data_IF_047092517150
#
_entry.id   IF_047092517150
#
_cell.length_a   1.000
_cell.length_b   1.000
_cell.length_c   1.000
_cell.angle_alpha   90.00
_cell.angle_beta   90.00
_cell.angle_gamma   90.00
#
_symmetry.space_group_name_H-M   'P 1'
#
loop_
_entity.id
_entity.type
_entity.pdbx_description
1 polymer ?
#
# COMPACT_ATOMS: atom_id res chain seq x y z
N UNK A 1 27.28 41.11 7.09
CA UNK A 1 25.77 40.18 8.09
C UNK A 1 24.56 40.49 7.82
N UNK A 2 24.21 39.34 6.69
CA UNK A 2 22.96 39.42 5.80
C UNK A 2 22.45 37.97 6.31
N UNK A 3 21.37 38.17 7.71
CA UNK A 3 20.60 37.12 7.98
C UNK A 3 19.17 36.99 7.47
N UNK A 4 19.12 36.01 6.88
CA UNK A 4 18.24 35.51 5.97
C UNK A 4 17.56 34.29 6.72
N UNK A 5 16.21 34.56 7.45
CA UNK A 5 15.59 33.61 8.24
C UNK A 5 14.58 33.21 7.37
N UNK A 6 14.69 31.48 7.05
CA UNK A 6 13.61 31.28 6.42
C UNK A 6 12.57 30.87 7.52
N UNK A 7 11.34 31.69 6.90
CA UNK A 7 9.91 31.09 7.61
C UNK A 7 9.26 30.17 7.11
N UNK A 8 9.37 28.89 7.96
CA UNK A 8 8.31 27.83 7.32
C UNK A 8 7.05 28.10 7.61
N UNK A 9 6.42 28.16 6.52
CA UNK A 9 5.21 28.10 6.20
C UNK A 9 4.59 27.01 6.52
N UNK A 10 3.82 26.51 7.65
CA UNK A 10 3.05 25.88 7.81
C UNK A 10 1.62 26.09 7.78
N UNK A 11 1.48 25.70 6.20
CA UNK A 11 0.00 25.98 5.68
C UNK A 11 -0.98 24.31 5.21
N UNK A 12 -1.80 24.23 6.05
CA UNK A 12 -3.13 23.43 5.57
C UNK A 12 -2.92 22.13 4.95
N UNK A 13 -4.16 21.34 6.16
CA UNK A 13 -4.42 20.22 6.05
C UNK A 13 -5.34 19.79 4.91
N UNK A 14 -5.16 19.00 3.70
CA UNK A 14 -6.30 18.00 3.18
C UNK A 14 -5.05 17.13 2.60
N UNK A 15 -5.13 15.83 3.29
CA UNK A 15 -4.09 14.93 3.57
C UNK A 15 -4.85 13.70 2.01
N UNK A 16 -4.73 14.32 0.92
CA UNK A 16 -4.81 13.83 -0.52
C UNK A 16 -3.53 13.07 -0.19
N UNK A 17 -3.40 12.65 -1.56
CA UNK A 17 -2.35 12.00 -1.87
C UNK A 17 -1.13 12.93 -2.01
N UNK A 18 -0.14 12.91 -1.07
CA UNK A 18 0.95 13.75 -1.29
C UNK A 18 2.05 13.27 -2.80
N UNK A 19 2.34 14.21 -2.96
CA UNK A 19 3.14 13.80 -4.73
C UNK A 19 2.74 14.05 -5.45
N UNK A 20 2.13 14.76 -6.77
CA UNK A 20 2.62 15.15 -7.84
C UNK A 20 3.71 15.10 -8.01
N UNK A 21 4.25 14.32 -8.45
CA UNK A 21 5.93 13.80 -8.77
C UNK A 21 6.75 12.76 -8.03
N UNK A 22 5.80 11.84 -7.14
CA UNK A 22 6.46 10.68 -7.01
C UNK A 22 6.68 9.62 -7.76
N UNK A 23 7.61 8.74 -7.88
CA UNK A 23 7.71 7.81 -8.74
C UNK A 23 6.70 6.59 -8.79
N UNK A 24 6.65 6.16 -9.38
CA UNK A 24 5.48 5.00 -10.36
C UNK A 24 5.64 3.69 -8.88
N UNK A 25 6.79 3.21 -8.64
CA UNK A 25 7.40 2.38 -8.18
C UNK A 25 7.00 2.32 -6.26
N UNK A 26 7.26 3.70 -6.01
CA UNK A 26 6.86 3.93 -4.39
C UNK A 26 5.43 3.80 -4.32
N UNK A 27 4.91 4.67 -5.40
CA UNK A 27 3.29 4.94 -5.03
C UNK A 27 2.74 2.82 -5.12
N UNK A 28 3.36 2.38 -5.67
CA UNK A 28 2.89 0.54 -5.63
C UNK A 28 3.26 0.41 -4.38
N UNK A 29 4.57 0.55 -3.88
CA UNK A 29 5.19 -0.09 -2.27
C UNK A 29 3.78 1.17 -1.35
N UNK A 30 3.64 2.27 -1.80
CA UNK A 30 2.43 2.71 -0.73
C UNK A 30 1.17 1.75 -0.59
N UNK A 31 0.59 1.72 -1.89
CA UNK A 31 -0.62 1.04 -2.09
C UNK A 31 -0.51 -0.82 -1.74
N UNK A 32 1.01 -1.71 -1.68
CA UNK A 32 1.04 -2.51 -1.02
C UNK A 32 0.51 -2.91 0.05
N UNK A 33 1.54 -1.94 0.60
CA UNK A 33 1.52 -1.85 2.60
C UNK A 33 0.25 -1.32 2.83
N UNK A 34 -0.41 0.12 2.48
CA UNK A 34 -1.72 -0.44 2.93
C UNK A 34 -2.82 -1.28 2.99
N UNK A 35 -2.65 -1.79 1.55
CA UNK A 35 -3.29 -3.30 1.62
C UNK A 35 -3.12 -3.91 2.85
N UNK A 36 -2.06 -4.14 3.01
CA UNK A 36 -1.25 -5.52 4.34
C UNK A 36 -1.79 -5.31 5.63
N UNK A 37 -1.67 -3.85 5.96
CA UNK A 37 -2.57 -3.03 6.69
C UNK A 37 -3.64 -3.40 7.18
N UNK A 38 -4.42 -3.18 6.00
CA UNK A 38 -5.90 -3.12 6.05
C UNK A 38 -6.51 -4.53 6.46
N UNK A 39 -5.45 -5.70 5.75
CA UNK A 39 -6.39 -7.17 5.86
C UNK A 39 -5.87 -7.59 7.57
N UNK A 40 -5.16 -6.39 8.21
CA UNK A 40 -4.18 -6.87 9.70
C UNK A 40 -2.92 -7.53 9.11
N UNK A 41 -2.11 -7.05 10.03
CA UNK A 41 -0.71 -8.23 10.43
C UNK A 41 -0.57 -9.59 10.65
N UNK A 42 -1.82 -9.89 10.95
CA UNK A 42 -1.96 -11.46 11.14
C UNK A 42 -1.80 -12.22 9.78
N UNK A 43 -1.14 -13.38 9.83
CA UNK A 43 -1.02 -14.23 8.95
C UNK A 43 -2.22 -14.54 8.62
N UNK A 44 -2.87 -14.24 7.52
CA UNK A 44 -4.43 -14.73 6.27
C UNK A 44 -3.20 -16.25 5.94
N UNK A 45 -4.10 -17.58 6.06
CA UNK A 45 -3.79 -18.40 5.24
C UNK A 45 -5.12 -18.69 3.89
N UNK A 46 -4.29 -18.63 2.65
CA UNK A 46 -4.58 -18.75 1.55
C UNK A 46 -5.95 -19.42 1.54
N UNK A 47 -7.12 -19.06 0.55
CA UNK A 47 -8.37 -19.96 0.64
C UNK A 47 -9.64 -19.61 1.25
N UNK A 48 -9.52 -19.05 2.56
CA UNK A 48 -9.90 -18.73 3.70
C UNK A 48 -10.78 -17.95 3.28
N UNK A 49 -10.88 -17.24 2.60
CA UNK A 49 -11.19 -15.91 2.31
C UNK A 49 -11.24 -15.17 0.82
N UNK A 50 -12.33 -15.56 -0.02
CA UNK A 50 -11.73 -14.68 -1.59
C UNK A 50 -11.46 -13.44 -1.14
N UNK A 51 -11.76 -12.72 -0.46
CA UNK A 51 -12.04 -11.03 -0.46
C UNK A 51 -10.56 -10.76 0.06
N UNK A 52 -10.21 -11.48 0.89
CA UNK A 52 -8.80 -11.24 0.92
C UNK A 52 -7.68 -12.19 0.49
N UNK A 53 -8.07 -13.16 -0.04
CA UNK A 53 -6.93 -13.80 -0.98
C UNK A 53 -7.11 -12.58 -2.39
N UNK A 54 -8.15 -11.99 -2.56
CA UNK A 54 -8.06 -11.01 -3.84
C UNK A 54 -7.20 -9.95 -3.56
N UNK A 55 -7.29 -9.36 -2.51
CA UNK A 55 -6.49 -8.13 -1.77
C UNK A 55 -4.98 -8.77 -1.20
N UNK A 56 -4.48 -9.74 -1.06
CA UNK A 56 -3.40 -10.43 -0.87
C UNK A 56 -3.11 -10.42 -2.29
N UNK A 57 -3.39 -11.01 -3.12
CA UNK A 57 -3.20 -10.78 -4.76
C UNK A 57 -2.44 -9.55 -5.57
N UNK A 58 -3.93 -8.63 -5.19
CA UNK A 58 -3.70 -7.07 -5.16
C UNK A 58 -2.24 -6.60 -4.82
N UNK A 59 -1.94 -6.77 -3.16
CA UNK A 59 -0.51 -6.26 -2.87
C UNK A 59 0.41 -6.87 -3.55
N UNK A 60 0.30 -8.37 -3.35
CA UNK A 60 1.58 -9.02 -4.29
C UNK A 60 1.95 -8.27 -5.74
N UNK A 61 0.85 -7.89 -6.48
CA UNK A 61 0.93 -7.53 -7.75
C UNK A 61 1.75 -6.25 -7.74
N UNK A 62 0.98 -5.17 -6.92
CA UNK A 62 2.08 -4.00 -6.68
C UNK A 62 3.52 -4.17 -6.00
N UNK A 63 3.60 -5.13 -5.39
CA UNK A 63 5.07 -5.23 -4.93
C UNK A 63 5.80 -5.57 -6.14
N UNK A 64 5.19 -7.04 -6.74
CA UNK A 64 6.04 -7.24 -7.77
C UNK A 64 6.48 -6.34 -9.01
N UNK A 65 5.32 -5.36 -9.15
CA UNK A 65 5.61 -4.50 -10.28
C UNK A 65 6.83 -3.16 -9.57
N UNK A 66 6.38 -2.58 -8.59
CA UNK A 66 7.36 -1.87 -8.30
C UNK A 66 8.70 -2.49 -7.88
N UNK A 67 9.13 -3.61 -7.75
CA UNK A 67 10.45 -4.65 -7.87
C UNK A 67 10.64 -4.74 -8.85
N UNK A 68 9.72 -4.79 -10.50
CA UNK A 68 9.94 -4.66 -12.10
C UNK A 68 10.33 -3.49 -12.06
N UNK A 69 9.99 -2.17 -11.48
CA UNK A 69 10.72 -0.62 -11.65
C UNK A 69 11.80 -0.72 -10.71
N UNK A 70 12.53 -0.98 -9.57
CA UNK A 70 13.23 -0.53 -9.09
C UNK A 70 14.58 -1.90 -8.59
N UNK A 71 14.20 -2.25 -6.92
CA UNK A 71 14.81 -3.03 -6.65
C UNK A 71 14.62 -3.92 -5.52
N UNK A 72 15.13 -4.86 -4.95
CA UNK A 72 14.65 -5.62 -3.71
C UNK A 72 15.09 -4.83 -2.30
N UNK A 73 15.97 -4.19 -2.35
CA UNK A 73 16.24 -3.51 -1.43
C UNK A 73 15.85 -2.37 -1.18
N UNK A 74 15.49 -1.72 -2.33
CA UNK A 74 14.56 -0.41 -2.27
C UNK A 74 13.16 -0.55 -1.90
N UNK A 75 12.48 -1.67 -2.07
CA UNK A 75 10.64 -2.13 -1.97
C UNK A 75 11.38 -2.60 -0.71
N UNK A 76 11.75 -3.41 0.03
CA UNK A 76 11.75 -3.64 1.34
C UNK A 76 12.12 -2.32 2.68
N UNK A 77 13.28 -1.68 1.88
CA UNK A 77 13.44 -0.31 3.13
C UNK A 77 12.46 0.40 2.63
N UNK A 78 11.71 0.89 1.86
CA UNK A 78 10.38 1.66 1.73
C UNK A 78 9.55 1.23 2.12
N UNK A 79 9.11 0.19 1.95
CA UNK A 79 8.13 -0.60 2.63
C UNK A 79 8.25 -0.47 4.13
N UNK A 80 9.18 -0.72 5.02
CA UNK A 80 9.13 -0.33 6.43
C UNK A 80 8.96 1.04 6.51
N UNK A 81 9.32 2.01 6.05
CA UNK A 81 9.32 3.29 6.19
C UNK A 81 7.86 3.71 5.89
N UNK A 82 6.96 3.56 4.62
CA UNK A 82 6.26 3.59 4.58
C UNK A 82 5.17 3.03 5.59
N UNK A 83 5.35 1.81 6.07
CA UNK A 83 4.26 1.08 7.04
C UNK A 83 4.12 2.18 8.36
N UNK A 84 5.61 3.02 9.06
CA UNK A 84 5.77 3.59 10.49
C UNK A 84 5.17 4.82 9.71
N UNK A 85 4.59 5.45 7.95
CA UNK A 85 4.13 6.63 7.97
C UNK A 85 2.40 6.50 8.18
N UNK A 86 2.18 4.77 7.73
CA UNK A 86 0.60 4.92 7.56
C UNK A 86 0.33 4.71 9.28
N UNK A 87 1.12 4.06 10.32
CA UNK A 87 0.50 3.64 11.27
C UNK A 87 0.59 5.34 12.04
N UNK A 88 1.54 6.38 11.52
CA UNK A 88 1.46 7.93 12.01
C UNK A 88 0.27 8.45 11.39
N UNK A 89 0.02 7.96 10.93
CA UNK A 89 -1.48 8.34 9.74
C UNK A 89 -2.54 8.55 10.45
N UNK A 90 -2.71 6.99 11.06
CA UNK A 90 -3.61 6.23 11.36
C UNK A 90 -3.91 7.31 12.64
N UNK A 91 -2.95 7.28 13.63
CA UNK A 91 -2.99 8.16 14.79
C UNK A 91 -3.75 9.28 14.52
N UNK A 92 -2.51 10.02 13.67
CA UNK A 92 -2.80 11.51 13.65
C UNK A 92 -4.24 11.87 13.26
N UNK A 93 -4.83 11.13 12.07
CA UNK A 93 -6.12 11.59 11.52
C UNK A 93 -6.90 10.68 12.25
N UNK A 94 -6.57 10.32 13.52
CA UNK A 94 -7.68 9.13 14.64
C UNK A 94 -8.56 8.48 13.86
N UNK A 95 -7.73 7.30 12.63
CA UNK A 95 -8.78 6.49 11.85
C UNK A 95 -9.31 5.48 12.69
N UNK A 96 -9.07 5.09 14.09
CA UNK A 96 -9.64 4.30 15.01
C UNK A 96 -11.76 4.79 14.66
N UNK A 97 -11.87 6.20 14.76
CA UNK A 97 -12.98 6.45 14.45
C UNK A 97 -14.00 6.20 12.97
N UNK A 98 -14.49 5.53 12.70
CA UNK A 98 -15.28 5.72 11.39
C UNK A 98 -15.40 6.76 10.78
N UNK A 99 -15.71 7.74 11.56
CA UNK A 99 -16.35 9.08 11.04
C UNK A 99 -15.31 9.60 10.32
N UNK A 100 -14.22 9.29 10.64
CA UNK A 100 -12.65 10.05 10.25
C UNK A 100 -12.14 9.55 9.14
N UNK A 101 -12.73 7.75 8.65
CA UNK A 101 -11.82 7.32 7.41
C UNK A 101 -12.06 8.15 6.14
N UNK A 102 -12.86 9.53 5.79
CA UNK A 102 -12.77 10.02 4.94
C UNK A 102 -11.76 9.83 3.70
N UNK A 103 -10.12 10.02 4.20
CA UNK A 103 -9.23 10.38 3.62
C UNK A 103 -8.85 8.89 3.71
N UNK A 104 -9.22 7.83 4.37
CA UNK A 104 -8.54 6.62 4.25
C UNK A 104 -9.22 5.85 3.05
N UNK A 105 -10.63 6.20 3.01
CA UNK A 105 -11.16 5.91 1.37
C UNK A 105 -10.63 6.28 0.10
N UNK A 106 -10.24 7.10 0.52
CA UNK A 106 -9.60 8.30 -0.62
C UNK A 106 -8.49 7.59 -1.11
N UNK A 107 -7.34 7.32 -0.61
CA UNK A 107 -6.42 6.38 -0.54
C UNK A 107 -6.50 5.24 -0.80
N UNK A 108 -7.75 4.34 -0.79
CA UNK A 108 -8.13 2.47 -1.04
C UNK A 108 -8.50 2.83 -2.14
N UNK A 109 -9.36 3.91 -2.76
CA UNK A 109 -9.54 4.44 -4.22
C UNK A 109 -8.19 4.72 -4.95
N UNK A 110 -7.31 5.72 -5.01
CA UNK A 110 -6.33 5.57 -5.40
C UNK A 110 -5.93 4.18 -5.88
N UNK A 111 -5.36 3.46 -4.75
CA UNK A 111 -4.65 2.18 -4.77
C UNK A 111 -4.97 0.80 -6.03
N UNK A 112 -6.63 1.19 -6.10
CA UNK A 112 -7.26 0.10 -6.99
C UNK A 112 -6.91 1.10 -7.92
N UNK A 113 -7.37 2.02 -8.38
CA UNK A 113 -7.18 3.02 -9.63
C UNK A 113 -5.68 2.79 -10.30
N UNK A 114 -4.77 2.91 -9.34
CA UNK A 114 -3.89 2.51 -9.94
C UNK A 114 -3.68 1.23 -10.72
N UNK A 115 -3.81 0.19 -9.34
CA UNK A 115 -3.83 -1.09 -10.28
C UNK A 115 -4.04 -1.44 -11.45
N UNK A 116 -5.58 -0.38 -11.54
CA UNK A 116 -6.47 -0.60 -12.87
C UNK A 116 -5.79 0.10 -14.11
N UNK A 117 -5.18 0.93 -14.09
CA UNK A 117 -4.50 2.31 -14.64
C UNK A 117 -3.30 1.34 -15.12
N UNK A 118 -2.28 0.28 -14.68
CA UNK A 118 -1.37 -0.25 -15.29
C UNK A 118 -2.28 -1.72 -15.27
N UNK A 119 -3.12 -2.09 -14.94
CA UNK A 119 -3.80 -3.59 -15.59
C UNK A 119 -3.18 -4.54 -14.88
N UNK A 120 -2.50 -4.39 -13.49
CA UNK A 120 -2.43 -5.72 -12.79
C UNK A 120 -3.02 -6.39 -11.92
N UNK A 121 -3.51 -7.84 -13.01
CA UNK A 121 -4.02 -9.18 -12.24
C UNK A 121 -3.47 -9.26 -11.45
N UNK A 122 -4.64 -9.38 -10.35
CA UNK A 122 -4.38 -10.10 -9.18
C UNK A 122 -4.20 -12.04 -9.29
N UNK A 123 -3.11 -12.69 -9.69
CA UNK A 123 -3.66 -14.06 -9.50
C UNK A 123 -3.52 -14.31 -8.30
N UNK A 124 -4.53 -15.25 -8.09
CA UNK A 124 -5.32 -15.73 -6.58
C UNK A 124 -4.22 -16.93 -7.29
N UNK A 125 -3.72 -17.41 -5.73
CA UNK A 125 -2.79 -18.39 -6.04
C UNK A 125 -3.47 -20.03 -5.93
N UNK A 126 -3.54 -20.16 -7.49
CA UNK A 126 -4.35 -21.48 -7.68
C UNK A 126 -4.15 -22.21 -6.89
N UNK A 127 -5.41 -22.81 -6.18
CA UNK A 127 -5.44 -24.18 -5.59
C UNK A 127 -4.45 -25.71 -6.01
N UNK A 128 -3.95 -25.60 -6.58
CA UNK A 128 -2.90 -26.65 -7.36
C UNK A 128 -1.74 -27.34 -6.43
N UNK A 129 -2.52 -28.11 -5.74
CA UNK A 129 -1.18 -29.68 -4.83
C UNK A 129 -2.45 -30.27 -4.72
N UNK A 130 -2.69 -31.27 -5.00
CA UNK A 130 -3.78 -32.50 -4.93
C UNK A 130 -3.41 -33.86 -5.68
N UNK A 131 -2.68 -33.84 -6.36
CA UNK A 131 -2.07 -34.55 -7.46
C UNK A 131 -1.14 -36.21 -6.68
N UNK A 132 -0.95 -36.29 -6.01
CA UNK A 132 -0.05 -37.29 -5.27
C UNK A 132 -0.32 -38.42 -6.24
N UNK A 133 1.16 -39.11 -6.74
CA UNK A 133 1.54 -39.85 -7.59
C UNK A 133 1.20 -41.18 -6.53
N UNK A 134 0.00 -41.76 -6.63
CA UNK A 134 0.03 -43.99 -6.36
C UNK A 134 0.99 -44.28 -7.05
N UNK A 135 2.39 -44.75 -5.71
CA UNK A 135 3.19 -45.75 -6.16
C UNK A 135 2.47 -46.95 -4.89
#
# INVERSE_FOLDING_TARGET
MRSTVFAAAFASGFAVPTHAGQPLYESLVECSVLIDLLMGEQSFQPGQNEMLDLYAAASNAMRAEALRRSSEDYVVEMSDQIRTLWHERWEADGWDDPGKRGALIEWWTYCFKLADHLELTPETPSSSSGAQPDT
#
